data_IF_936465862831
#
_entry.id   IF_936465862831
#
_cell.length_a   1.000
_cell.length_b   1.000
_cell.length_c   1.000
_cell.angle_alpha   90.00
_cell.angle_beta   90.00
_cell.angle_gamma   90.00
#
_symmetry.space_group_name_H-M   'P 1'
#
loop_
_entity.id
_entity.type
_entity.pdbx_description
1 polymer ?
#
# COMPACT_ATOMS: atom_id res chain seq x y z
N UNK A 1 28.51 -45.73 16.19
CA UNK A 1 27.72 -45.33 14.98
C UNK A 1 26.30 -44.68 15.57
N UNK A 2 26.52 -43.83 16.32
CA UNK A 2 25.34 -42.95 17.09
C UNK A 2 25.40 -41.56 16.66
N UNK A 3 26.90 -41.24 16.14
CA UNK A 3 27.17 -39.69 15.77
C UNK A 3 26.14 -39.09 14.02
N UNK A 4 26.09 -40.52 13.35
CA UNK A 4 26.20 -40.44 12.13
C UNK A 4 24.28 -40.37 11.65
N UNK A 5 23.42 -40.74 12.76
CA UNK A 5 22.22 -40.52 13.22
C UNK A 5 22.03 -39.09 13.39
N UNK A 6 22.42 -38.19 14.69
CA UNK A 6 22.78 -36.95 14.63
C UNK A 6 22.19 -35.68 14.06
N UNK A 7 23.39 -36.36 12.45
CA UNK A 7 23.42 -35.55 11.71
C UNK A 7 22.45 -35.47 10.92
N UNK A 8 21.99 -36.29 10.68
CA UNK A 8 20.98 -36.47 9.59
C UNK A 8 19.58 -35.74 9.95
N UNK A 9 19.43 -35.89 11.23
CA UNK A 9 18.21 -35.51 11.70
C UNK A 9 18.13 -33.65 11.99
N UNK A 10 19.39 -33.29 12.07
CA UNK A 10 19.22 -31.44 12.02
C UNK A 10 19.32 -31.41 10.55
N UNK A 11 19.72 -32.13 9.56
CA UNK A 11 19.01 -31.97 7.96
C UNK A 11 17.99 -31.74 7.43
N UNK A 12 17.05 -31.95 8.13
CA UNK A 12 15.43 -32.09 7.73
C UNK A 12 14.89 -30.90 8.46
N UNK A 13 15.54 -30.87 9.68
CA UNK A 13 14.89 -29.57 10.59
C UNK A 13 15.55 -27.94 9.84
N UNK A 14 16.13 -28.32 8.68
CA UNK A 14 16.51 -27.12 7.91
C UNK A 14 15.65 -27.05 6.91
N UNK A 15 14.94 -27.75 6.51
CA UNK A 15 13.68 -28.43 5.15
C UNK A 15 12.59 -27.34 5.54
N UNK A 16 12.77 -25.82 6.04
CA UNK A 16 11.79 -25.03 6.06
C UNK A 16 10.96 -25.11 4.34
N UNK A 17 9.18 -25.33 5.06
CA UNK A 17 8.88 -25.38 3.71
C UNK A 17 8.07 -23.95 3.17
N UNK A 18 9.49 -24.38 1.68
CA UNK A 18 9.16 -23.66 0.89
C UNK A 18 8.07 -23.33 0.15
N UNK A 19 7.26 -22.72 0.42
CA UNK A 19 5.86 -21.94 0.62
C UNK A 19 6.25 -20.74 -0.53
N UNK A 20 6.13 -21.52 -2.06
CA UNK A 20 5.88 -20.28 -2.92
C UNK A 20 5.23 -19.30 -2.86
N UNK A 21 6.05 -18.17 -2.26
CA UNK A 21 4.93 -16.62 -2.56
C UNK A 21 3.99 -16.83 -3.62
N UNK A 22 2.60 -16.41 -3.03
CA UNK A 22 1.40 -16.44 -4.44
C UNK A 22 1.90 -15.09 -4.91
N UNK A 23 1.81 -15.16 -6.31
CA UNK A 23 2.22 -14.14 -7.08
C UNK A 23 1.27 -13.12 -6.99
N UNK A 24 1.97 -11.89 -5.69
CA UNK A 24 1.15 -10.58 -6.37
C UNK A 24 1.40 -9.83 -6.65
N UNK A 25 0.46 -9.19 -7.30
CA UNK A 25 0.23 -7.95 -8.45
C UNK A 25 -0.13 -6.72 -7.43
N UNK A 26 1.01 -5.61 -7.72
CA UNK A 26 0.13 -4.25 -7.25
C UNK A 26 -0.69 -3.91 -7.98
N UNK A 27 -0.98 -4.09 -9.38
CA UNK A 27 -1.35 -3.43 -10.83
C UNK A 27 -2.38 -3.45 -10.97
N UNK A 28 -3.51 -2.76 -12.06
CA UNK A 28 -4.89 -2.83 -12.11
C UNK A 28 -4.86 -1.89 -13.75
N UNK A 29 -5.64 -2.82 -14.11
CA UNK A 29 -6.04 -2.60 -15.65
C UNK A 29 -7.46 -2.89 -16.16
N UNK A 30 -7.71 -2.03 -17.09
CA UNK A 30 -9.17 -2.06 -17.34
C UNK A 30 -9.68 -3.58 -18.42
N UNK A 31 -10.99 -3.87 -17.78
CA UNK A 31 -11.32 -5.11 -18.51
C UNK A 31 -12.91 -4.84 -19.00
N UNK A 32 -12.64 -5.59 -20.41
CA UNK A 32 -13.90 -4.72 -21.61
C UNK A 32 -15.09 -5.64 -21.17
N UNK A 33 -16.60 -4.94 -20.69
CA UNK A 33 -17.50 -4.93 -19.75
C UNK A 33 -18.58 -5.33 -21.14
N UNK A 34 -18.49 -6.36 -21.64
CA UNK A 34 -19.36 -6.35 -23.25
C UNK A 34 -20.54 -6.53 -22.62
N UNK A 35 -21.91 -6.02 -22.52
CA UNK A 35 -23.06 -6.13 -22.24
C UNK A 35 -24.05 -6.89 -22.07
N UNK A 36 -23.53 -7.69 -21.71
CA UNK A 36 -24.39 -9.43 -21.59
C UNK A 36 -24.03 -10.32 -20.34
N UNK A 37 -25.72 -9.64 -19.77
CA UNK A 37 -26.11 -10.97 -19.15
C UNK A 37 -25.30 -11.92 -17.91
N UNK A 38 -25.88 -10.95 -16.79
CA UNK A 38 -25.72 -11.83 -15.56
C UNK A 38 -26.76 -13.07 -15.92
N UNK A 39 -25.64 -14.42 -15.75
CA UNK A 39 -26.26 -15.82 -15.40
C UNK A 39 -27.19 -15.74 -14.35
N UNK A 40 -28.09 -16.44 -14.20
CA UNK A 40 -29.44 -17.06 -13.37
C UNK A 40 -28.42 -17.19 -12.05
N UNK A 41 -28.07 -16.62 -11.06
CA UNK A 41 -27.79 -16.97 -9.72
C UNK A 41 -27.28 -15.52 -8.90
N UNK A 42 -27.86 -15.86 -7.70
CA UNK A 42 -27.81 -14.53 -7.08
C UNK A 42 -26.78 -13.24 -6.47
N UNK A 43 -27.45 -12.09 -6.33
CA UNK A 43 -26.82 -10.91 -5.62
C UNK A 43 -26.46 -10.10 -6.86
N UNK A 44 -26.66 -9.25 -7.14
CA UNK A 44 -25.91 -7.62 -7.99
C UNK A 44 -25.77 -6.69 -6.71
N UNK A 45 -24.35 -5.87 -6.36
CA UNK A 45 -24.88 -5.04 -6.41
C UNK A 45 -23.67 -3.95 -7.18
N UNK A 46 -24.77 -2.83 -8.01
CA UNK A 46 -23.75 -2.51 -9.29
C UNK A 46 -25.29 -1.54 -8.87
N UNK A 47 -25.50 -0.68 -8.36
CA UNK A 47 -26.58 0.72 -8.80
C UNK A 47 -26.22 1.78 -9.35
N UNK A 48 -26.27 2.19 -10.68
CA UNK A 48 -26.50 2.85 -11.53
C UNK A 48 -24.91 3.60 -12.09
N UNK A 49 -24.10 3.21 -13.02
CA UNK A 49 -23.64 3.51 -13.25
C UNK A 49 -23.73 3.58 -14.85
N UNK A 50 -23.13 4.42 -16.04
CA UNK A 50 -23.43 4.07 -17.45
C UNK A 50 -22.34 3.25 -17.46
N UNK A 51 -23.30 2.38 -18.84
CA UNK A 51 -22.27 1.22 -19.23
C UNK A 51 -20.67 2.01 -19.70
N UNK A 52 -19.76 1.55 -19.19
CA UNK A 52 -18.61 1.87 -19.00
C UNK A 52 -18.39 1.21 -20.00
N UNK A 53 -18.20 0.75 -21.01
CA UNK A 53 -16.95 -0.15 -21.43
C UNK A 53 -15.93 -0.68 -21.01
N UNK A 54 -15.41 -0.26 -20.04
CA UNK A 54 -14.50 -1.11 -19.73
C UNK A 54 -14.52 -0.49 -18.23
N UNK A 55 -13.99 -1.39 -17.19
CA UNK A 55 -14.34 -1.69 -15.62
C UNK A 55 -12.63 -1.53 -14.95
N UNK A 56 -12.16 -0.88 -14.20
CA UNK A 56 -11.01 -1.03 -13.87
C UNK A 56 -10.99 -2.22 -12.67
N UNK A 57 -9.71 -3.08 -12.88
CA UNK A 57 -10.01 -3.84 -11.29
C UNK A 57 -8.58 -4.24 -11.78
N UNK A 58 -8.48 -5.14 -10.02
CA UNK A 58 -6.62 -5.68 -9.56
C UNK A 58 -6.41 -6.35 -10.75
N UNK A 59 -5.26 -6.51 -10.82
CA UNK A 59 -4.59 -7.60 -11.84
C UNK A 59 -4.92 -8.95 -10.95
N UNK A 60 -4.34 -9.12 -9.80
CA UNK A 60 -5.00 -10.48 -8.71
C UNK A 60 -5.90 -10.66 -8.83
N UNK A 61 -7.07 -10.20 -9.04
CA UNK A 61 -8.41 -10.74 -9.17
C UNK A 61 -8.79 -11.30 -10.31
N UNK A 62 -7.61 -10.68 -11.35
CA UNK A 62 -7.73 -11.51 -12.63
C UNK A 62 -7.20 -12.73 -12.65
N UNK A 63 -5.78 -12.91 -12.11
CA UNK A 63 -5.18 -14.13 -12.06
C UNK A 63 -6.07 -15.34 -11.51
N UNK A 64 -5.68 -16.61 -12.41
CA UNK A 64 -6.86 -18.30 -12.24
C UNK A 64 -6.46 -18.21 -10.77
N UNK A 65 -7.72 -18.26 -9.77
CA UNK A 65 -7.10 -18.57 -8.71
C UNK A 65 -7.00 -20.14 -8.33
N UNK A 66 -5.25 -20.56 -7.49
CA UNK A 66 -5.32 -21.75 -7.27
C UNK A 66 -5.60 -22.44 -6.01
N UNK A 67 -6.31 -21.74 -5.83
CA UNK A 67 -6.63 -21.75 -3.90
C UNK A 67 -7.76 -22.83 -3.80
N UNK A 68 -7.24 -24.29 -3.24
CA UNK A 68 -8.13 -24.98 -3.15
C UNK A 68 -9.51 -24.95 -2.88
N UNK A 69 -10.24 -23.57 -2.11
CA UNK A 69 -11.74 -23.25 -2.01
C UNK A 69 -11.68 -22.04 -2.45
N UNK A 70 -12.82 -22.57 -3.19
CA UNK A 70 -13.42 -21.58 -3.64
C UNK A 70 -14.61 -20.42 -3.27
N UNK A 71 -14.02 -20.13 -2.30
CA UNK A 71 -14.70 -19.17 -1.22
C UNK A 71 -13.77 -18.58 -1.13
N UNK A 72 -12.41 -18.09 -1.42
CA UNK A 72 -11.45 -18.07 -1.20
C UNK A 72 -11.16 -16.75 -2.38
N UNK A 73 -10.81 -15.40 -2.38
CA UNK A 73 -10.37 -14.64 -3.42
C UNK A 73 -9.18 -14.86 -3.41
N UNK A 74 -8.76 -14.77 -4.28
CA UNK A 74 -6.74 -15.09 -4.79
C UNK A 74 -5.98 -13.87 -3.92
N UNK A 75 -5.21 -14.47 -3.45
CA UNK A 75 -3.97 -13.68 -2.56
C UNK A 75 -3.76 -12.71 -3.37
N UNK A 76 -3.82 -11.53 -2.20
CA UNK A 76 -3.93 -9.70 -3.06
C UNK A 76 -4.94 -9.16 -3.55
N UNK A 77 -6.21 -9.91 -4.26
CA UNK A 77 -7.53 -8.99 -4.57
C UNK A 77 -7.95 -8.49 -3.70
N UNK A 78 -8.32 -9.22 -2.34
CA UNK A 78 -9.33 -8.71 -1.61
C UNK A 78 -8.50 -7.45 -0.91
N UNK A 79 -7.38 -7.22 -0.59
CA UNK A 79 -6.65 -5.96 -0.65
C UNK A 79 -6.56 -5.09 -1.33
N UNK A 80 -6.45 -5.30 -2.73
CA UNK A 80 -6.71 -4.62 -3.72
C UNK A 80 -7.94 -3.56 -4.23
N UNK A 81 -8.82 -4.93 -3.75
CA UNK A 81 -10.41 -4.45 -3.91
C UNK A 81 -10.85 -3.52 -3.12
N UNK A 82 -9.82 -3.48 -2.00
CA UNK A 82 -10.26 -2.82 -0.66
C UNK A 82 -10.02 -1.19 -1.02
N UNK A 83 -8.63 -1.42 -1.33
CA UNK A 83 -8.02 -0.18 -2.20
C UNK A 83 -8.95 0.80 -3.26
N UNK A 84 -8.80 0.20 -4.07
CA UNK A 84 -9.87 0.52 -5.00
C UNK A 84 -11.39 0.98 -4.16
N UNK A 85 -12.00 0.96 -3.57
CA UNK A 85 -13.15 1.47 -2.69
C UNK A 85 -12.77 2.77 -2.20
N UNK A 86 -11.53 2.68 -1.14
CA UNK A 86 -11.19 3.30 -0.54
C UNK A 86 -10.41 4.70 -1.45
N UNK A 87 -9.68 4.32 -2.27
CA UNK A 87 -8.88 5.38 -2.89
C UNK A 87 -10.13 6.43 -3.33
N UNK A 88 -9.46 8.21 -3.42
CA UNK A 88 -10.41 9.13 -3.94
C UNK A 88 -10.78 9.24 -5.25
N UNK A 89 -9.54 8.83 -6.26
CA UNK A 89 -10.11 8.68 -7.46
C UNK A 89 -9.16 7.48 -8.29
N UNK A 90 -9.93 6.32 -8.97
CA UNK A 90 -9.65 4.95 -9.35
C UNK A 90 -8.31 5.20 -10.34
N UNK A 91 -8.34 6.06 -11.39
CA UNK A 91 -7.25 6.51 -12.22
C UNK A 91 -5.87 6.86 -11.47
N UNK A 92 -5.96 7.01 -9.66
CA UNK A 92 -4.65 7.51 -9.54
C UNK A 92 -4.09 6.07 -9.37
N UNK A 93 -4.63 5.18 -8.77
CA UNK A 93 -4.19 3.14 -9.09
C UNK A 93 -3.10 2.88 -9.98
N UNK A 94 -3.50 3.59 -10.94
CA UNK A 94 -2.72 3.57 -12.66
C UNK A 94 -1.31 4.05 -12.19
N UNK A 95 -1.43 4.96 -12.20
CA UNK A 95 -0.59 6.08 -12.62
C UNK A 95 0.27 7.20 -11.42
N UNK A 96 -0.69 6.90 -10.14
CA UNK A 96 -0.07 7.87 -9.00
C UNK A 96 -0.89 9.06 -9.71
N UNK A 97 -0.24 10.45 -8.64
CA UNK A 97 -0.46 12.05 -9.04
C UNK A 97 0.76 12.37 -9.18
N UNK A 98 1.35 13.45 -9.55
CA UNK A 98 2.37 14.23 -9.33
C UNK A 98 1.62 15.15 -8.32
N UNK A 99 2.71 15.18 -7.15
CA UNK A 99 3.18 15.72 -5.53
C UNK A 99 3.55 16.87 -5.56
N UNK A 100 3.95 17.72 -6.78
CA UNK A 100 4.80 18.83 -6.73
C UNK A 100 6.46 18.39 -6.39
N UNK A 101 7.32 19.44 -6.58
CA UNK A 101 8.29 19.58 -5.67
C UNK A 101 7.81 18.82 -4.73
N UNK A 102 9.35 17.93 -4.29
CA UNK A 102 9.73 17.58 -3.12
C UNK A 102 9.73 18.54 -1.72
N UNK A 103 8.81 18.14 -1.10
CA UNK A 103 8.58 18.85 -0.35
C UNK A 103 9.71 18.96 1.45
N UNK A 104 10.98 18.68 0.84
CA UNK A 104 12.42 18.30 1.72
C UNK A 104 12.49 19.12 2.56
N UNK A 105 12.31 20.71 2.70
CA UNK A 105 12.43 22.00 3.54
C UNK A 105 11.26 21.59 4.96
N UNK A 106 9.79 21.49 4.33
CA UNK A 106 8.75 21.56 5.50
C UNK A 106 8.89 20.31 5.96
N UNK A 107 9.16 19.13 5.50
CA UNK A 107 9.48 17.83 5.87
C UNK A 107 10.37 17.73 6.98
N UNK A 108 11.48 18.57 6.71
CA UNK A 108 12.91 18.62 7.73
C UNK A 108 12.63 19.29 9.12
N UNK A 109 11.94 20.38 8.78
CA UNK A 109 11.60 21.45 9.54
C UNK A 109 10.32 20.75 10.74
N UNK A 110 9.49 19.51 10.25
CA UNK A 110 8.71 19.15 10.85
C UNK A 110 9.17 17.74 11.85
N UNK A 111 10.45 17.29 10.94
CA UNK A 111 11.41 16.78 11.84
C UNK A 111 12.41 17.14 12.86
N UNK A 112 12.58 18.20 12.75
CA UNK A 112 13.69 18.87 13.85
C UNK A 112 12.67 19.38 14.86
N UNK A 113 11.77 19.83 14.45
CA UNK A 113 10.79 20.28 15.54
C UNK A 113 10.16 18.80 16.52
N UNK A 114 10.18 17.90 15.77
CA UNK A 114 9.70 16.40 16.77
C UNK A 114 10.50 15.76 17.46
N UNK A 115 12.00 16.17 16.85
CA UNK A 115 13.00 15.97 17.73
C UNK A 115 13.12 17.31 18.67
N UNK A 116 13.45 17.66 18.23
CA UNK A 116 13.91 19.02 19.34
C UNK A 116 12.54 19.53 20.35
N UNK A 117 11.64 18.57 20.13
CA UNK A 117 10.56 18.67 21.09
C UNK A 117 10.06 20.61 21.35
N UNK A 118 8.92 20.68 21.91
CA UNK A 118 8.77 21.97 22.14
C UNK A 118 9.58 22.70 22.51
N UNK A 119 10.05 23.60 21.92
CA UNK A 119 10.29 25.07 22.49
C UNK A 119 10.24 25.49 23.55
N UNK A 120 10.59 26.00 24.46
CA UNK A 120 10.48 26.07 25.98
C UNK A 120 10.63 27.60 25.80
N UNK A 121 9.78 28.58 26.70
CA UNK A 121 9.45 29.78 27.11
C UNK A 121 10.91 30.60 27.16
N UNK A 122 11.70 30.26 27.84
CA UNK A 122 13.13 30.74 28.03
C UNK A 122 14.02 30.29 26.87
N UNK A 123 14.09 29.14 25.80
CA UNK A 123 14.40 29.34 24.45
C UNK A 123 13.78 30.51 23.56
N UNK A 124 12.49 30.53 23.74
CA UNK A 124 11.61 31.71 22.64
C UNK A 124 12.51 33.17 23.31
N UNK A 125 12.51 33.97 24.64
CA UNK A 125 13.14 34.63 24.96
C UNK A 125 14.47 34.60 24.27
N UNK A 126 15.26 33.99 24.45
CA UNK A 126 16.66 33.70 23.96
C UNK A 126 16.91 33.96 22.28
N UNK A 127 16.25 33.37 21.91
CA UNK A 127 15.76 33.61 20.58
C UNK A 127 15.76 35.16 19.84
N UNK A 128 14.32 35.97 20.68
CA UNK A 128 14.41 36.87 20.49
C UNK A 128 15.13 38.24 20.99
N UNK A 129 15.66 37.90 21.68
CA UNK A 129 17.08 38.90 22.44
C UNK A 129 18.20 38.63 21.14
N UNK A 130 18.59 37.92 20.75
CA UNK A 130 19.64 37.59 19.72
C UNK A 130 19.49 38.03 18.56
N UNK A 131 17.88 38.03 18.08
CA UNK A 131 17.55 38.39 16.66
C UNK A 131 17.45 40.25 16.35
N UNK A 132 17.13 40.62 18.36
CA UNK A 132 17.09 42.06 18.35
C UNK A 132 18.56 42.54 18.64
N UNK A 133 19.10 42.19 18.99
CA UNK A 133 20.68 42.48 18.87
C UNK A 133 21.54 42.29 17.31
N UNK A 134 20.83 41.61 16.68
CA UNK A 134 21.38 41.23 15.08
C UNK A 134 21.05 42.72 14.48
N UNK A 135 19.90 43.24 14.94
CA UNK A 135 19.03 44.46 14.47
C UNK A 135 19.57 45.62 15.20
N UNK A 136 20.58 45.55 15.93
CA UNK A 136 20.99 46.68 16.74
C UNK A 136 22.92 46.88 15.61
N UNK A 137 22.57 46.07 15.54
CA UNK A 137 24.66 46.42 15.14
C UNK A 137 24.76 46.38 13.64
N UNK A 138 23.84 46.43 12.83
CA UNK A 138 23.09 47.02 11.33
C UNK A 138 23.31 48.65 11.58
#
# INVERSE_FOLDING_TARGET
>A
MTKAAFCLGAIVALAGCASKAQPYSPDYHYVAVDGGRAGKGPVRKGYDMPQTKAVLVPDACTTPDTAAQPLYLPSGCANNLNLQFMVAREQDLLQGRNMGPAMAAPAARAAQAYISGPQTDEQRRREQNLGSEEQLSN
#
